data_IF_775458466609
#
_entry.id   IF_775458466609
#
_cell.length_a   1.000
_cell.length_b   1.000
_cell.length_c   1.000
_cell.angle_alpha   90.00
_cell.angle_beta   90.00
_cell.angle_gamma   90.00
#
_symmetry.space_group_name_H-M   'P 1'
#
loop_
_entity.id
_entity.type
_entity.pdbx_description
1 polymer ?
#
# COMPACT_ATOMS: atom_id res chain seq x y z
N UNK A 1 -64.31 -33.93 53.29
CA UNK A 1 -63.43 -32.60 54.41
C UNK A 1 -61.87 -32.76 53.79
N UNK A 2 -61.40 -31.33 53.88
CA UNK A 2 -60.52 -30.65 54.08
C UNK A 2 -58.91 -30.88 53.64
N UNK A 3 -58.82 -30.83 52.34
CA UNK A 3 -57.77 -29.82 52.32
C UNK A 3 -56.43 -30.33 51.70
N UNK A 4 -55.37 -29.58 50.83
CA UNK A 4 -54.40 -29.47 50.59
C UNK A 4 -53.10 -29.56 50.78
N UNK A 5 -51.99 -30.21 50.35
CA UNK A 5 -50.77 -29.74 50.42
C UNK A 5 -50.05 -29.73 49.22
N UNK A 6 -49.23 -28.67 48.83
CA UNK A 6 -48.37 -28.60 47.11
C UNK A 6 -46.97 -28.90 47.62
N UNK A 7 -46.26 -30.06 46.44
CA UNK A 7 -44.43 -29.81 46.57
C UNK A 7 -43.86 -29.22 45.24
N UNK A 8 -44.00 -28.19 44.33
CA UNK A 8 -43.52 -28.15 43.21
C UNK A 8 -41.70 -28.69 43.24
N UNK A 9 -41.44 -29.20 42.21
CA UNK A 9 -39.71 -28.90 42.39
C UNK A 9 -39.73 -28.93 41.08
N UNK A 10 -39.59 -27.84 40.62
CA UNK A 10 -38.97 -26.91 39.14
C UNK A 10 -37.27 -27.07 39.49
N UNK A 11 -37.05 -28.75 37.90
CA UNK A 11 -35.80 -28.29 37.63
C UNK A 11 -35.08 -27.30 36.74
N UNK A 12 -34.22 -26.73 37.33
CA UNK A 12 -33.95 -25.44 36.53
C UNK A 12 -32.55 -26.00 35.61
N UNK A 13 -33.81 -26.19 34.42
CA UNK A 13 -32.21 -26.01 32.89
C UNK A 13 -31.26 -25.13 32.73
N UNK A 14 -29.65 -25.21 33.05
CA UNK A 14 -28.79 -24.52 32.78
C UNK A 14 -28.62 -24.20 31.46
N UNK A 15 -29.50 -23.72 30.36
CA UNK A 15 -28.93 -22.99 29.37
C UNK A 15 -27.70 -22.44 29.39
N UNK A 16 -26.35 -23.00 29.03
CA UNK A 16 -25.12 -22.75 28.18
C UNK A 16 -25.31 -21.96 27.36
N UNK A 17 -25.14 -20.36 27.40
CA UNK A 17 -24.86 -19.59 26.69
C UNK A 17 -23.27 -19.88 26.28
N UNK A 18 -22.95 -20.48 25.24
CA UNK A 18 -21.56 -20.85 24.13
C UNK A 18 -21.54 -18.94 23.98
N UNK A 19 -21.25 -18.26 24.18
CA UNK A 19 -20.50 -16.93 23.80
C UNK A 19 -19.91 -17.74 22.82
N UNK A 20 -20.11 -17.21 21.28
CA UNK A 20 -18.91 -16.99 20.04
C UNK A 20 -18.29 -15.85 20.73
N UNK A 21 -17.17 -16.14 21.17
CA UNK A 21 -16.05 -15.47 20.89
C UNK A 21 -15.46 -15.32 19.68
N UNK A 22 -16.37 -14.29 18.89
CA UNK A 22 -15.34 -13.29 17.61
C UNK A 22 -13.74 -14.16 17.74
N UNK A 23 -13.27 -14.29 17.28
CA UNK A 23 -11.77 -14.40 17.05
C UNK A 23 -11.67 -13.02 16.51
N UNK A 24 -11.17 -11.94 16.70
CA UNK A 24 -10.59 -10.86 15.95
C UNK A 24 -9.59 -11.24 15.21
N UNK A 25 -9.42 -12.06 14.38
CA UNK A 25 -8.92 -12.20 13.04
C UNK A 25 -8.48 -10.64 13.25
N UNK A 26 -7.02 -10.34 13.64
CA UNK A 26 -5.99 -9.37 13.30
C UNK A 26 -6.27 -8.98 11.63
N UNK A 27 -7.25 -7.20 11.92
CA UNK A 27 -7.68 -6.78 10.75
C UNK A 27 -6.15 -7.13 9.60
N UNK A 28 -6.35 -8.07 8.33
CA UNK A 28 -5.74 -8.23 7.34
C UNK A 28 -5.16 -6.61 6.91
N UNK A 29 -4.44 -6.08 6.63
CA UNK A 29 -3.61 -5.10 6.86
C UNK A 29 -4.58 -4.33 5.77
N UNK A 30 -5.52 -3.44 6.28
CA UNK A 30 -6.72 -2.94 5.30
C UNK A 30 -6.02 -2.52 3.72
N UNK A 31 -4.79 -2.32 4.06
CA UNK A 31 -4.20 -1.87 2.57
C UNK A 31 -3.41 -2.58 1.80
N UNK A 32 -3.96 -2.88 0.85
CA UNK A 32 -3.59 -3.83 -0.68
C UNK A 32 -2.31 -3.85 -0.78
N UNK A 33 -1.49 -4.94 -1.24
CA UNK A 33 0.03 -4.68 -2.06
C UNK A 33 -0.50 -4.12 -3.63
N UNK A 34 0.11 -3.66 -4.42
CA UNK A 34 -0.11 -2.96 -5.87
C UNK A 34 -0.91 -4.33 -6.62
N UNK A 35 -0.55 -5.25 -6.48
CA UNK A 35 -0.60 -6.56 -7.13
C UNK A 35 -2.26 -7.01 -7.05
N UNK A 36 -2.55 -6.63 -5.88
CA UNK A 36 -3.77 -7.21 -5.33
C UNK A 36 -4.49 -6.28 -6.43
N UNK A 37 -4.42 -4.72 -6.07
CA UNK A 37 -5.15 -3.62 -6.18
C UNK A 37 -5.48 -3.96 -7.88
N UNK A 38 -4.37 -4.17 -8.22
CA UNK A 38 -4.24 -4.55 -10.27
C UNK A 38 -5.36 -5.60 -10.70
N UNK A 39 -5.35 -6.93 -9.91
CA UNK A 39 -5.96 -7.88 -10.09
C UNK A 39 -7.27 -7.89 -9.49
N UNK A 40 -7.76 -7.01 -8.63
CA UNK A 40 -9.23 -6.74 -8.10
C UNK A 40 -9.62 -5.77 -9.02
N UNK A 41 -9.13 -4.82 -9.63
CA UNK A 41 -9.49 -4.38 -10.66
C UNK A 41 -10.25 -4.80 -11.65
N UNK A 42 -9.24 -5.39 -12.43
CA UNK A 42 -9.43 -6.18 -13.40
C UNK A 42 -10.17 -6.97 -13.55
N UNK A 43 -10.45 -7.98 -12.91
CA UNK A 43 -11.44 -9.35 -12.52
C UNK A 43 -13.14 -8.28 -11.67
N UNK A 44 -13.18 -7.18 -11.63
CA UNK A 44 -14.13 -6.21 -11.23
C UNK A 44 -15.43 -7.51 -10.75
N UNK A 45 -15.26 -8.16 -9.47
CA UNK A 45 -16.16 -8.81 -9.28
C UNK A 45 -16.98 -7.77 -7.68
N UNK A 46 -18.63 -8.08 -7.01
CA UNK A 46 -18.65 -7.40 -6.29
C UNK A 46 -18.03 -7.36 -5.17
N UNK A 47 -17.37 -8.27 -4.95
CA UNK A 47 -16.81 -8.76 -3.32
C UNK A 47 -15.06 -7.97 -3.90
N UNK A 48 -14.70 -7.95 -5.05
CA UNK A 48 -13.29 -7.12 -5.09
C UNK A 48 -13.65 -5.95 -5.40
N UNK A 49 -14.96 -4.91 -5.51
CA UNK A 49 -15.04 -3.83 -5.17
C UNK A 49 -15.56 -3.69 -3.76
N UNK A 50 -15.50 -4.48 -2.74
CA UNK A 50 -15.49 -4.40 -1.62
C UNK A 50 -14.39 -4.23 -0.88
N UNK A 51 -13.55 -5.31 -1.54
CA UNK A 51 -11.99 -5.33 -0.78
C UNK A 51 -11.48 -3.90 -1.26
N UNK A 52 -11.48 -3.18 -2.32
CA UNK A 52 -11.01 -2.29 -2.94
C UNK A 52 -11.51 -0.79 -2.09
N UNK A 53 -12.44 -0.92 -1.93
CA UNK A 53 -13.55 0.18 -0.89
C UNK A 53 -13.01 0.09 0.05
N UNK A 54 -12.54 -1.01 1.07
CA UNK A 54 -11.97 -0.65 2.34
C UNK A 54 -10.04 -0.08 2.25
N UNK A 55 -9.64 -1.12 1.07
CA UNK A 55 -8.11 -0.42 0.84
C UNK A 55 -8.04 1.17 0.42
N UNK A 56 -8.72 1.79 -1.05
CA UNK A 56 -9.17 3.35 -0.82
C UNK A 56 -9.23 3.84 0.45
N UNK A 57 -10.12 3.39 1.08
CA UNK A 57 -10.77 4.40 2.02
C UNK A 57 -9.24 4.29 3.59
N UNK A 58 -8.49 3.24 3.56
CA UNK A 58 -7.01 3.04 4.49
C UNK A 58 -5.95 4.06 3.73
N UNK A 59 -6.08 3.88 2.39
CA UNK A 59 -5.25 5.21 1.89
C UNK A 59 -5.39 6.36 1.76
N UNK A 60 -6.84 6.83 1.75
CA UNK A 60 -7.40 7.81 1.99
C UNK A 60 -7.02 8.59 3.27
N UNK A 61 -7.36 8.02 4.79
CA UNK A 61 -6.70 8.43 5.96
C UNK A 61 -5.45 8.48 6.15
N UNK A 62 -4.73 7.71 5.67
CA UNK A 62 -3.26 7.72 5.59
C UNK A 62 -2.91 8.91 4.90
N UNK A 63 -3.05 9.26 3.70
CA UNK A 63 -2.57 10.76 3.21
C UNK A 63 -3.61 11.89 3.66
N UNK A 64 -4.64 11.73 4.84
CA UNK A 64 -4.97 12.69 5.39
C UNK A 64 -4.36 12.78 6.60
N UNK A 65 -3.95 12.03 7.16
CA UNK A 65 -2.49 12.42 8.45
C UNK A 65 -1.34 12.70 7.90
N UNK A 66 -1.17 12.62 6.69
CA UNK A 66 0.38 12.72 6.14
C UNK A 66 0.12 14.04 5.47
N UNK A 67 -1.43 14.98 5.07
CA UNK A 67 -1.18 16.23 4.92
C UNK A 67 -1.45 16.89 6.48
N UNK A 68 -1.87 16.36 7.11
CA UNK A 68 -1.91 17.14 8.64
C UNK A 68 -0.99 17.45 9.05
N UNK A 69 0.28 16.29 8.96
CA UNK A 69 1.57 16.24 9.51
C UNK A 69 2.61 17.50 8.47
N UNK A 70 2.27 17.35 7.55
CA UNK A 70 3.13 18.58 6.85
C UNK A 70 2.57 19.66 7.05
N UNK A 71 1.41 20.20 6.87
CA UNK A 71 0.86 21.43 7.64
C UNK A 71 1.05 21.99 9.16
N UNK A 72 1.38 20.99 9.78
CA UNK A 72 1.97 21.02 11.28
C UNK A 72 3.16 22.01 10.95
N UNK A 73 4.17 20.87 10.54
CA UNK A 73 5.45 21.08 10.00
C UNK A 73 5.69 22.57 9.32
N UNK A 74 4.97 22.90 7.91
CA UNK A 74 5.24 24.42 7.35
C UNK A 74 4.69 25.66 8.43
N UNK A 75 3.65 25.16 9.37
CA UNK A 75 3.23 26.18 10.15
C UNK A 75 4.27 26.86 11.27
N UNK A 76 5.19 25.27 11.52
CA UNK A 76 6.19 25.63 12.55
C UNK A 76 7.50 26.29 12.54
N UNK A 77 7.65 25.46 10.81
CA UNK A 77 8.92 26.20 10.00
C UNK A 77 8.74 28.30 9.89
N UNK A 78 7.69 28.15 9.25
CA UNK A 78 6.77 29.56 8.90
C UNK A 78 6.93 30.17 10.23
N UNK A 79 6.35 29.77 11.63
CA UNK A 79 6.08 30.64 12.29
C UNK A 79 7.42 30.94 13.50
N UNK A 80 8.59 30.47 12.91
CA UNK A 80 10.01 30.72 13.61
C UNK A 80 10.71 31.62 13.62
N UNK A 81 10.52 32.90 14.08
CA UNK A 81 11.39 34.19 13.69
C UNK A 81 12.68 33.85 13.89
N UNK A 82 13.54 33.44 14.88
CA UNK A 82 14.79 32.77 14.96
C UNK A 82 15.78 32.93 13.82
N UNK A 83 14.61 31.44 12.67
CA UNK A 83 15.12 30.63 12.15
C UNK A 83 14.44 30.80 10.89
N UNK A 84 13.90 31.39 10.16
CA UNK A 84 13.64 31.55 9.02
C UNK A 84 13.66 30.82 7.94
N UNK A 85 13.05 29.64 7.97
CA UNK A 85 13.17 29.05 6.07
C UNK A 85 11.61 28.60 5.57
N UNK A 86 11.57 29.77 4.59
CA UNK A 86 10.10 29.81 4.12
C UNK A 86 10.56 29.03 2.76
N UNK A 87 11.45 28.86 2.13
CA UNK A 87 11.73 27.47 1.12
C UNK A 87 10.95 26.46 1.62
N UNK A 88 11.48 25.68 3.28
CA UNK A 88 11.00 24.88 3.82
C UNK A 88 9.59 24.82 3.91
N UNK A 89 9.58 25.61 4.95
CA UNK A 89 8.24 25.84 4.59
C UNK A 89 6.59 26.23 3.86
N UNK A 90 7.59 26.25 2.56
CA UNK A 90 6.23 26.45 1.14
C UNK A 90 6.67 25.16 1.14
N UNK A 91 7.61 24.19 1.20
CA UNK A 91 7.91 22.97 0.62
C UNK A 91 6.55 21.94 1.73
N UNK A 92 7.06 21.94 2.54
CA UNK A 92 6.31 21.42 3.71
C UNK A 92 4.13 21.50 2.80
N UNK A 93 3.77 22.66 2.91
CA UNK A 93 2.58 23.32 2.52
C UNK A 93 2.03 23.11 1.16
N UNK A 94 3.66 22.83 0.31
CA UNK A 94 2.83 22.06 -1.20
C UNK A 94 2.48 20.53 -1.36
N UNK A 95 3.54 19.80 0.26
CA UNK A 95 3.23 18.56 0.69
C UNK A 95 1.85 18.18 0.67
N UNK A 96 1.52 19.05 1.95
CA UNK A 96 0.42 19.03 2.34
C UNK A 96 -0.81 19.05 1.63
N UNK A 97 -0.46 19.86 0.90
CA UNK A 97 -1.93 20.41 -0.54
C UNK A 97 -1.91 19.02 -1.43
N UNK A 98 -0.70 18.68 -1.44
CA UNK A 98 -0.47 17.27 -2.34
C UNK A 98 -1.34 16.11 -1.90
N UNK A 99 -0.85 16.09 -0.57
CA UNK A 99 -1.20 14.94 0.09
C UNK A 99 -3.19 15.13 0.40
N UNK A 100 -3.94 16.27 0.33
CA UNK A 100 -5.24 16.66 0.59
C UNK A 100 -5.82 16.25 -0.37
N UNK A 101 -5.06 16.72 -1.42
CA UNK A 101 -6.14 16.23 -2.90
C UNK A 101 -6.06 14.84 -3.29
N UNK A 102 -5.00 13.96 -2.72
CA UNK A 102 -4.71 12.25 -2.90
C UNK A 102 -5.90 11.89 -2.02
N UNK A 103 -6.36 12.42 -0.57
CA UNK A 103 -7.07 11.91 -0.09
C UNK A 103 -8.43 12.11 -0.28
N UNK A 104 -9.00 13.02 -0.92
CA UNK A 104 -10.06 13.06 -1.70
C UNK A 104 -10.31 12.56 -2.90
N UNK A 105 -9.25 12.47 -3.60
CA UNK A 105 -9.46 11.41 -4.85
C UNK A 105 -9.42 9.95 -4.41
N UNK A 106 -9.06 9.39 -2.80
CA UNK A 106 -8.92 7.96 -2.66
C UNK A 106 -10.16 7.70 -1.85
N UNK A 107 -10.91 9.03 -1.43
CA UNK A 107 -12.56 8.83 -0.81
C UNK A 107 -13.26 8.45 -1.82
N UNK A 108 -13.19 9.37 -2.98
CA UNK A 108 -13.94 9.32 -4.49
C UNK A 108 -14.10 8.15 -4.85
N UNK A 109 -12.60 7.55 -5.22
CA UNK A 109 -12.86 6.13 -5.42
C UNK A 109 -13.17 5.05 -4.59
N UNK A 110 -12.76 4.87 -3.09
CA UNK A 110 -13.75 4.78 -2.22
C UNK A 110 -15.06 4.31 -2.24
N UNK A 111 -15.98 5.43 -2.30
CA UNK A 111 -17.37 5.46 -2.83
C UNK A 111 -17.57 5.01 -4.15
N UNK A 112 -16.86 5.20 -5.27
CA UNK A 112 -17.02 4.16 -6.44
C UNK A 112 -17.15 3.22 -6.55
N UNK A 113 -16.31 2.37 -5.56
CA UNK A 113 -15.98 0.82 -5.47
C UNK A 113 -17.20 0.29 -4.79
N UNK A 114 -17.55 1.09 -3.52
CA UNK A 114 -18.95 0.72 -2.82
C UNK A 114 -20.02 0.83 -3.41
N UNK A 115 -20.35 1.38 -4.23
CA UNK A 115 -21.51 1.43 -4.88
C UNK A 115 -21.39 0.24 -6.23
N UNK A 116 -20.25 -0.10 -6.59
CA UNK A 116 -20.13 -0.97 -7.81
C UNK A 116 -20.44 -2.03 -7.15
N UNK A 117 -19.91 -2.40 -5.77
CA UNK A 117 -20.01 -3.06 -4.68
C UNK A 117 -21.68 -3.65 -4.37
N UNK A 118 -22.18 -2.67 -4.53
CA UNK A 118 -23.67 -2.82 -4.13
C UNK A 118 -24.33 -3.04 -5.69
N UNK A 119 -23.67 -3.27 -6.68
CA UNK A 119 -24.71 -3.62 -7.71
C UNK A 119 -25.25 -1.83 -8.64
N UNK A 120 -24.63 -0.87 -8.12
CA UNK A 120 -24.91 0.11 -8.31
C UNK A 120 -24.14 1.11 -9.52
N UNK A 121 -24.84 1.76 -10.93
CA UNK A 121 -23.41 2.08 -11.67
C UNK A 121 -22.84 2.98 -11.05
N UNK A 122 -21.51 3.13 -11.38
CA UNK A 122 -20.50 4.16 -10.69
C UNK A 122 -19.75 5.10 -11.84
N UNK A 123 -18.95 6.22 -12.04
CA UNK A 123 -18.30 6.41 -12.86
C UNK A 123 -16.82 6.69 -12.24
N UNK A 124 -16.36 6.52 -12.73
CA UNK A 124 -14.67 6.59 -11.96
C UNK A 124 -14.54 8.32 -11.87
N UNK A 125 -14.24 8.11 -10.68
CA UNK A 125 -13.71 9.83 -10.33
C UNK A 125 -12.31 10.28 -11.24
N UNK A 126 -12.08 11.10 -11.78
CA UNK A 126 -10.95 11.95 -12.46
C UNK A 126 -9.62 11.96 -11.50
N UNK A 127 -8.80 11.32 -12.25
CA UNK A 127 -7.17 11.25 -11.96
C UNK A 127 -7.30 10.15 -11.34
N UNK A 128 -8.15 9.06 -11.05
CA UNK A 128 -8.33 7.55 -10.40
C UNK A 128 -7.26 6.70 -10.60
N UNK A 129 -7.43 6.45 -12.09
CA UNK A 129 -6.23 5.46 -12.81
C UNK A 129 -5.07 4.86 -11.65
N UNK A 130 -3.88 6.04 -11.18
CA UNK A 130 -3.01 6.19 -10.88
C UNK A 130 -3.01 5.24 -9.41
N UNK A 131 -4.13 5.60 -8.72
CA UNK A 131 -4.58 4.73 -7.29
C UNK A 131 -4.67 3.13 -7.94
N UNK A 132 -5.89 3.31 -8.82
CA UNK A 132 -6.28 1.79 -9.61
C UNK A 132 -5.19 1.14 -10.07
N UNK A 133 -4.06 1.63 -10.66
CA UNK A 133 -2.92 1.45 -10.53
C UNK A 133 -1.30 0.82 -9.73
N UNK A 134 -2.33 1.39 -8.36
CA UNK A 134 -1.94 1.08 -7.28
C UNK A 134 -0.48 1.69 -6.65
N UNK A 135 -0.83 3.13 -7.17
CA UNK A 135 0.00 4.33 -6.41
C UNK A 135 -0.75 4.44 -5.09
N UNK A 136 0.51 4.39 -3.92
CA UNK A 136 0.45 4.91 -2.79
C UNK A 136 0.05 3.01 -1.98
N UNK A 137 -0.02 2.03 -2.97
CA UNK A 137 -0.11 0.85 -2.60
C UNK A 137 1.68 0.16 -2.33
N UNK A 138 1.54 -0.71 -0.93
CA UNK A 138 3.01 -1.67 -0.77
C UNK A 138 2.85 -2.08 -1.89
N UNK A 139 4.84 -2.36 -2.70
CA UNK A 139 5.11 -3.61 -3.16
C UNK A 139 4.62 -4.61 -2.32
N UNK A 140 4.41 -6.09 -2.82
CA UNK A 140 4.64 -7.87 -2.57
C UNK A 140 5.93 -7.59 -2.12
N UNK A 141 5.54 -8.08 -0.43
CA UNK A 141 6.39 -9.06 0.46
C UNK A 141 6.77 -10.25 -0.62
N UNK A 142 8.41 -10.74 -0.53
CA UNK A 142 8.79 -11.76 -1.01
C UNK A 142 7.54 -13.30 -0.57
N UNK A 143 6.80 -13.38 0.70
CA UNK A 143 5.90 -14.41 0.72
C UNK A 143 4.72 -13.97 0.03
N UNK A 144 4.08 -12.79 0.00
CA UNK A 144 2.69 -12.47 -1.08
C UNK A 144 3.19 -13.04 -2.39
N UNK A 145 4.29 -12.61 -3.16
CA UNK A 145 5.07 -12.75 -4.47
C UNK A 145 4.83 -14.45 -4.34
N UNK A 146 5.38 -15.19 -3.72
CA UNK A 146 5.30 -16.65 -3.89
C UNK A 146 4.20 -17.50 -3.52
N UNK A 147 3.14 -16.61 -2.84
CA UNK A 147 1.69 -17.13 -2.76
C UNK A 147 0.92 -16.75 -4.27
N UNK A 148 1.39 -15.79 -4.83
CA UNK A 148 0.45 -15.44 -6.05
C UNK A 148 1.31 -15.97 -6.84
N UNK A 149 2.39 -15.98 -7.29
CA UNK A 149 2.81 -16.90 -8.11
C UNK A 149 2.64 -18.73 -7.98
N UNK A 150 2.20 -19.53 -6.60
CA UNK A 150 2.25 -20.52 -6.58
C UNK A 150 0.23 -20.66 -6.74
N UNK A 151 -0.26 -19.74 -7.15
CA UNK A 151 -1.62 -19.36 -7.55
C UNK A 151 -1.85 -18.82 -8.56
N UNK A 152 -1.47 -18.79 -9.22
CA UNK A 152 -0.99 -17.92 -10.92
C UNK A 152 -1.87 -19.37 -11.38
N UNK A 153 -2.80 -18.72 -12.53
CA UNK A 153 -3.75 -19.80 -13.37
C UNK A 153 -4.18 -19.58 -14.01
N UNK A 154 -4.05 -18.54 -14.27
CA UNK A 154 -4.75 -18.05 -16.09
C UNK A 154 -3.57 -17.35 -16.60
N UNK A 155 -3.63 -17.14 -17.56
CA UNK A 155 -2.69 -16.23 -18.70
C UNK A 155 -2.42 -14.68 -18.38
N UNK A 156 -3.54 -13.67 -17.76
CA UNK A 156 -3.72 -12.84 -17.12
C UNK A 156 -2.89 -12.75 -15.38
N UNK A 157 -2.99 -13.93 -15.18
CA UNK A 157 -2.45 -13.72 -13.70
C UNK A 157 -0.22 -13.73 -13.91
N UNK A 158 -0.32 -15.05 -14.44
CA UNK A 158 1.29 -14.32 -14.95
C UNK A 158 1.43 -13.45 -15.68
N UNK A 159 0.83 -12.59 -16.75
CA UNK A 159 1.11 -11.47 -17.33
C UNK A 159 1.05 -10.53 -16.06
N UNK A 160 0.36 -10.17 -15.55
CA UNK A 160 0.23 -9.36 -13.69
C UNK A 160 1.73 -9.56 -13.20
N UNK A 161 2.30 -11.15 -12.89
CA UNK A 161 3.51 -10.71 -12.45
C UNK A 161 4.58 -10.51 -13.57
N UNK A 162 4.51 -11.52 -14.43
CA UNK A 162 5.41 -10.77 -15.65
C UNK A 162 5.82 -9.38 -15.44
N UNK A 163 4.70 -8.39 -15.52
CA UNK A 163 5.11 -6.61 -15.92
C UNK A 163 4.95 -6.56 -14.71
N UNK A 164 5.07 -6.80 -13.15
CA UNK A 164 5.48 -7.11 -12.20
C UNK A 164 7.03 -6.64 -12.15
N UNK A 165 7.65 -8.01 -12.30
CA UNK A 165 8.92 -7.71 -12.84
C UNK A 165 9.50 -7.38 -13.25
N UNK A 166 9.59 -7.27 -14.62
CA UNK A 166 9.96 -6.57 -16.04
C UNK A 166 9.82 -5.06 -15.25
N UNK A 167 9.00 -4.36 -14.58
CA UNK A 167 9.26 -3.15 -14.28
C UNK A 167 9.87 -2.95 -12.72
N UNK A 168 9.98 -3.96 -12.11
CA UNK A 168 11.17 -4.27 -10.85
C UNK A 168 12.57 -3.94 -11.64
N UNK A 169 12.51 -4.93 -12.42
CA UNK A 169 14.05 -5.29 -13.22
C UNK A 169 14.21 -3.42 -13.75
N UNK A 170 13.55 -3.16 -14.62
CA UNK A 170 13.78 -1.31 -14.89
C UNK A 170 13.73 -0.78 -13.85
N UNK A 171 13.09 -0.85 -12.67
CA UNK A 171 13.81 -0.07 -11.10
C UNK A 171 14.82 0.45 -11.05
N UNK A 172 15.98 -1.43 -10.60
CA UNK A 172 16.86 -1.57 -10.46
C UNK A 172 17.56 -0.94 -11.13
N UNK A 173 17.33 -0.82 -12.51
CA UNK A 173 18.87 -0.52 -13.36
C UNK A 173 19.13 0.84 -13.55
N UNK A 174 17.52 1.63 -13.03
CA UNK A 174 17.67 3.38 -13.12
C UNK A 174 18.37 3.54 -11.61
N UNK A 175 17.69 2.58 -10.71
CA UNK A 175 18.72 3.36 -9.38
C UNK A 175 20.37 2.48 -9.73
N UNK A 176 20.46 1.73 -9.76
CA UNK A 176 22.26 1.27 -10.68
C UNK A 176 22.76 2.05 -11.25
N UNK A 177 21.85 3.22 -12.24
CA UNK A 177 22.35 4.15 -12.86
C UNK A 177 22.81 5.58 -12.11
N UNK A 178 21.48 5.79 -11.02
CA UNK A 178 22.02 7.06 -10.34
C UNK A 178 23.17 7.00 -9.21
N UNK A 179 23.10 5.39 -8.81
CA UNK A 179 24.31 5.10 -7.90
C UNK A 179 25.60 5.00 -8.52
N UNK A 180 25.81 4.65 -10.03
CA UNK A 180 26.85 4.92 -10.72
C UNK A 180 27.36 6.28 -11.14
N UNK A 181 26.57 7.21 -11.45
CA UNK A 181 26.22 8.39 -11.70
C UNK A 181 27.19 9.67 -10.29
N UNK A 182 26.68 8.62 -8.86
CA UNK A 182 27.04 9.26 -7.82
C UNK A 182 28.30 8.93 -7.01
N UNK A 183 28.32 8.16 -8.02
CA UNK A 183 30.12 7.39 -7.48
C UNK A 183 31.09 7.74 -8.71
N UNK A 184 30.97 8.41 -9.79
CA UNK A 184 31.39 9.20 -10.60
C UNK A 184 31.70 10.30 -10.18
N UNK A 185 30.57 11.15 -9.59
CA UNK A 185 30.94 12.61 -8.57
C UNK A 185 31.17 12.60 -7.63
N UNK A 186 31.96 11.49 -6.87
CA UNK A 186 32.41 11.40 -5.81
C UNK A 186 33.65 11.24 -6.11
N UNK A 187 34.40 10.20 -7.09
CA UNK A 187 35.75 10.24 -7.99
C UNK A 187 36.53 11.54 -8.26
N UNK A 188 35.15 12.30 -8.84
CA UNK A 188 35.81 13.70 -9.36
C UNK A 188 36.09 15.15 -8.59
N UNK A 189 35.42 14.45 -6.64
CA UNK A 189 35.73 15.57 -5.58
C UNK A 189 36.74 15.01 -5.04
N UNK A 190 37.43 16.14 -5.05
CA UNK A 190 38.84 15.65 -4.37
C UNK A 190 39.16 15.81 -2.80
N UNK A 191 38.33 15.91 -2.14
CA UNK A 191 38.10 15.95 -0.69
C UNK A 191 37.15 14.78 -0.03
N UNK A 192 38.84 13.87 0.10
CA UNK A 192 37.90 12.47 0.78
C UNK A 192 38.22 12.86 2.19
N UNK A 193 37.94 13.76 3.01
CA UNK A 193 37.89 13.49 4.90
C UNK A 193 36.72 12.79 4.94
N UNK A 194 36.49 11.50 5.64
CA UNK A 194 35.25 10.70 5.95
C UNK A 194 35.45 9.81 5.31
N UNK A 195 36.37 8.99 4.17
CA UNK A 195 36.22 7.70 3.60
C UNK A 195 35.94 7.94 2.26
N UNK A 196 35.78 6.72 1.24
CA UNK A 196 35.65 6.69 -0.02
C UNK A 196 33.76 6.49 -0.16
N UNK A 197 33.01 7.15 -0.42
CA UNK A 197 31.51 7.28 -0.73
C UNK A 197 31.38 6.69 -1.82
N UNK A 198 32.25 6.54 -2.73
CA UNK A 198 32.14 6.00 -3.94
C UNK A 198 32.41 4.38 -3.54
N UNK A 199 32.98 3.57 -3.14
CA UNK A 199 33.03 2.64 -2.59
C UNK A 199 31.45 1.76 -2.07
N UNK A 200 30.68 2.28 -1.70
CA UNK A 200 29.57 2.20 -1.35
C UNK A 200 28.33 2.56 -2.40
N UNK A 201 28.29 3.11 -3.25
CA UNK A 201 27.88 3.53 -3.88
C UNK A 201 28.10 2.27 -5.79
N UNK A 202 29.56 2.27 -6.12
CA UNK A 202 30.01 0.77 -6.49
C UNK A 202 29.14 -0.59 -6.13
N UNK A 203 29.37 -1.10 -4.67
CA UNK A 203 28.39 -2.08 -4.39
C UNK A 203 27.45 -2.12 -4.34
N UNK A 204 26.12 -0.74 -4.19
CA UNK A 204 25.13 -0.47 -4.48
C UNK A 204 24.51 -1.04 -5.86
N UNK A 205 25.54 -0.59 -6.98
CA UNK A 205 25.05 -0.63 -8.48
C UNK A 205 25.69 -2.00 -9.11
N UNK A 206 26.42 -2.80 -8.30
CA UNK A 206 26.78 -4.60 -8.56
C UNK A 206 25.44 -4.65 -7.65
N UNK A 207 25.04 -5.16 -6.75
CA UNK A 207 23.66 -5.72 -5.73
C UNK A 207 22.44 -5.32 -7.01
N UNK A 208 21.97 -3.66 -7.14
CA UNK A 208 21.06 -3.67 -7.55
C UNK A 208 20.93 -4.46 -9.45
N UNK A 209 21.99 -4.48 -10.01
CA UNK A 209 21.89 -5.01 -11.12
C UNK A 209 22.20 -6.67 -11.04
N UNK A 210 22.56 -6.82 -10.11
CA UNK A 210 22.19 -8.93 -9.71
C UNK A 210 21.08 -8.75 -9.26
N UNK A 211 19.77 -8.03 -8.98
CA UNK A 211 18.96 -7.65 -8.40
C UNK A 211 17.98 -7.61 -9.70
N UNK A 212 18.47 -6.47 -10.90
CA UNK A 212 17.23 -6.25 -12.04
C UNK A 212 17.79 -7.89 -12.76
N UNK A 213 18.47 -8.64 -12.50
CA UNK A 213 18.80 -9.83 -13.26
C UNK A 213 18.13 -11.32 -12.55
N UNK A 214 17.60 -10.83 -11.29
CA UNK A 214 16.89 -11.80 -10.95
C UNK A 214 15.60 -11.54 -10.89
N UNK A 215 15.11 -10.33 -11.22
CA UNK A 215 13.38 -9.76 -11.00
C UNK A 215 13.57 -9.95 -13.12
N UNK A 216 14.59 -9.97 -13.94
CA UNK A 216 14.25 -10.86 -15.26
C UNK A 216 13.86 -11.82 -15.58
N UNK A 217 14.60 -12.31 -14.57
CA UNK A 217 14.37 -14.19 -14.24
C UNK A 217 13.28 -14.83 -13.52
N UNK A 218 12.88 -13.73 -12.87
CA UNK A 218 11.21 -14.02 -12.43
C UNK A 218 10.52 -13.73 -13.47
N UNK A 219 10.33 -12.70 -13.97
CA UNK A 219 9.68 -12.54 -14.77
C UNK A 219 9.95 -13.51 -16.15
N UNK A 220 10.52 -13.91 -16.32
CA UNK A 220 10.96 -15.05 -17.63
C UNK A 220 10.10 -16.28 -16.91
N UNK A 221 9.94 -16.97 -15.96
CA UNK A 221 9.43 -18.03 -15.56
C UNK A 221 7.45 -17.69 -15.40
N UNK A 222 7.30 -16.78 -16.22
CA UNK A 222 5.61 -15.84 -16.34
C UNK A 222 5.44 -15.71 -17.86
N UNK A 223 6.38 -16.01 -18.61
CA UNK A 223 6.58 -15.69 -20.14
C UNK A 223 5.89 -17.02 -20.70
N UNK A 224 4.29 -16.72 -20.98
CA UNK A 224 3.47 -17.33 -22.06
C UNK A 224 3.48 -17.43 -23.08
#
# INVERSE_FOLDING_TARGET
MRSTFVRTLAGAAATVLVASVASAQAPSTAVLNVLEVRQLVARAEPADHARLERHFSALAFEHGREASRHAAMATAIGGNPNHPAPTASAHCARLAEINTQSAVTLRELARHHAALAGGMPSTTPDNAGRFENGEGAPAPTDDELRVMAARAKTPSDHRALQEYFVTLALRYEAEAADHGTMAGAYRGNANRRGGDPAVHCDRLVKLLREAADEARAAAARHDD
#
